data_IF_640463353905
#
_entry.id   IF_640463353905
#
_cell.length_a   1.000
_cell.length_b   1.000
_cell.length_c   1.000
_cell.angle_alpha   90.00
_cell.angle_beta   90.00
_cell.angle_gamma   90.00
#
_symmetry.space_group_name_H-M   'P 1'
#
loop_
_entity.id
_entity.type
_entity.pdbx_description
1 polymer ?
#
# COMPACT_ATOMS: atom_id res chain seq x y z
N UNK A 1 0.77 18.41 13.22
CA UNK A 1 0.31 17.09 12.35
C UNK A 1 0.53 18.01 10.86
N UNK A 2 0.64 17.41 9.80
CA UNK A 2 0.96 16.96 8.51
C UNK A 2 -0.70 17.29 8.30
N UNK A 3 -1.25 18.50 7.60
CA UNK A 3 -2.80 18.17 7.16
C UNK A 3 -2.61 17.10 6.19
N UNK A 4 -3.82 15.84 6.47
CA UNK A 4 -3.94 14.43 5.85
C UNK A 4 -4.41 15.23 4.34
N UNK A 5 -3.92 14.59 3.00
CA UNK A 5 -4.24 15.10 1.62
C UNK A 5 -5.68 14.18 1.70
N UNK A 6 -7.01 15.09 2.02
CA UNK A 6 -8.07 14.76 1.59
C UNK A 6 -8.80 15.28 0.33
N UNK A 7 -9.74 14.29 -0.32
CA UNK A 7 -10.13 14.36 -1.65
C UNK A 7 -11.52 14.47 -1.50
N UNK A 8 -11.95 15.43 -2.48
CA UNK A 8 -13.29 15.20 -3.02
C UNK A 8 -13.98 13.71 -3.32
N UNK A 9 -14.89 13.48 -3.28
CA UNK A 9 -15.53 12.06 -3.89
C UNK A 9 -15.37 12.33 -4.87
N UNK A 10 -14.50 11.05 -5.59
CA UNK A 10 -14.25 10.99 -6.99
C UNK A 10 -15.75 11.22 -8.11
N UNK A 11 -15.34 11.61 -9.09
CA UNK A 11 -16.67 12.72 -9.76
C UNK A 11 -16.54 11.03 -10.72
N UNK A 12 -18.28 10.88 -10.77
CA UNK A 12 -18.97 10.14 -11.46
C UNK A 12 -17.95 9.45 -12.95
N UNK A 13 -18.01 10.91 -13.53
CA UNK A 13 -17.16 10.43 -14.52
C UNK A 13 -15.96 9.05 -14.59
N UNK A 14 -15.51 9.22 -14.04
CA UNK A 14 -13.98 8.27 -13.79
C UNK A 14 -14.34 6.84 -13.42
N UNK A 15 -16.10 6.56 -12.97
CA UNK A 15 -16.04 5.32 -12.67
C UNK A 15 -17.65 4.66 -12.95
N UNK A 16 -18.18 5.63 -13.59
CA UNK A 16 -19.67 5.63 -13.94
C UNK A 16 -19.60 4.37 -15.29
N UNK A 17 -20.49 3.32 -15.15
CA UNK A 17 -20.63 2.11 -15.81
C UNK A 17 -19.54 1.93 -16.85
N UNK A 18 -18.11 1.20 -15.85
CA UNK A 18 -17.36 1.20 -17.20
C UNK A 18 -17.33 0.18 -18.35
N UNK A 19 -18.51 -0.42 -18.54
CA UNK A 19 -19.14 -0.99 -20.06
C UNK A 19 -19.59 -0.33 -20.70
N UNK A 20 -19.87 1.06 -20.29
CA UNK A 20 -20.71 2.33 -21.40
C UNK A 20 -19.93 2.34 -22.51
N UNK A 21 -19.99 2.39 -23.74
CA UNK A 21 -19.58 2.78 -24.46
C UNK A 21 -18.59 3.52 -25.10
N UNK A 22 -18.74 4.63 -24.18
CA UNK A 22 -18.06 6.18 -24.14
C UNK A 22 -17.18 6.07 -23.25
N UNK A 23 -16.45 4.63 -22.46
CA UNK A 23 -15.62 4.83 -21.48
C UNK A 23 -14.66 3.53 -22.28
N UNK A 24 -14.79 3.03 -23.60
CA UNK A 24 -14.70 2.26 -24.39
C UNK A 24 -12.37 2.29 -24.57
N UNK A 25 -12.23 3.74 -24.33
CA UNK A 25 -11.16 4.48 -24.29
C UNK A 25 -9.91 4.44 -23.04
N UNK A 26 -11.08 4.24 -22.14
CA UNK A 26 -10.14 3.92 -20.20
C UNK A 26 -10.37 3.10 -19.94
N UNK A 27 -9.02 3.04 -19.29
CA UNK A 27 -8.84 1.84 -18.40
C UNK A 27 -9.72 0.80 -17.30
N UNK A 28 -10.26 -0.26 -17.34
CA UNK A 28 -11.73 -0.77 -17.05
C UNK A 28 -10.79 -1.08 -15.69
N UNK A 29 -9.29 -1.46 -15.19
CA UNK A 29 -9.07 -1.73 -13.74
C UNK A 29 -9.16 -0.60 -13.38
N UNK A 30 -8.52 0.40 -13.23
CA UNK A 30 -8.22 1.85 -13.11
C UNK A 30 -9.69 2.34 -12.97
N UNK A 31 -10.90 2.33 -14.00
CA UNK A 31 -12.41 2.53 -12.94
C UNK A 31 -13.18 1.85 -12.41
N UNK A 32 -12.93 0.39 -12.29
CA UNK A 32 -13.13 -0.45 -11.34
C UNK A 32 -12.70 -0.03 -9.88
N UNK A 33 -11.16 0.36 -9.81
CA UNK A 33 -10.65 0.77 -8.61
C UNK A 33 -11.19 2.55 -7.95
N UNK A 34 -11.71 2.91 -8.94
CA UNK A 34 -11.99 4.30 -8.79
C UNK A 34 -13.13 4.43 -7.87
N UNK A 35 -14.18 3.35 -8.83
CA UNK A 35 -15.39 3.17 -7.40
C UNK A 35 -15.18 2.67 -6.25
N UNK A 36 -14.51 1.55 -6.30
CA UNK A 36 -13.79 1.08 -5.05
C UNK A 36 -13.80 2.17 -3.77
N UNK A 37 -12.52 3.63 -4.50
CA UNK A 37 -11.95 4.44 -3.45
C UNK A 37 -13.48 5.44 -3.55
N UNK A 38 -14.70 5.61 -4.35
CA UNK A 38 -15.62 6.19 -4.34
C UNK A 38 -16.54 5.44 -3.08
N UNK A 39 -16.82 3.95 -2.98
CA UNK A 39 -17.27 3.31 -1.94
C UNK A 39 -16.69 3.60 -0.69
N UNK A 40 -14.91 3.17 -0.56
CA UNK A 40 -14.60 3.44 0.24
C UNK A 40 -14.43 5.38 1.18
N UNK A 41 -15.01 5.67 0.16
CA UNK A 41 -15.30 7.58 0.65
C UNK A 41 -16.50 7.62 1.61
N UNK A 42 -17.90 6.89 0.92
CA UNK A 42 -19.11 6.92 1.77
C UNK A 42 -18.89 5.95 3.05
N UNK A 43 -18.47 5.22 2.48
CA UNK A 43 -18.07 4.25 4.18
C UNK A 43 -17.28 5.48 4.89
N UNK A 44 -16.22 5.73 4.96
CA UNK A 44 -15.40 6.70 5.95
C UNK A 44 -16.20 7.96 6.61
N UNK A 45 -16.98 8.73 5.23
CA UNK A 45 -18.03 9.52 5.63
C UNK A 45 -18.63 8.74 7.16
N UNK A 46 -19.63 7.96 6.87
CA UNK A 46 -20.77 7.17 7.37
C UNK A 46 -20.12 7.26 8.77
N UNK A 47 -18.65 6.89 9.24
CA UNK A 47 -18.17 6.73 10.61
C UNK A 47 -17.86 8.01 11.10
N UNK A 48 -18.10 9.00 10.20
CA UNK A 48 -17.28 11.12 10.62
C UNK A 48 -16.23 10.50 10.56
N UNK A 49 -15.42 9.85 10.03
CA UNK A 49 -13.69 9.88 9.65
C UNK A 49 -13.74 10.85 8.12
N UNK A 50 -13.11 11.65 8.67
CA UNK A 50 -12.62 12.95 7.34
C UNK A 50 -11.17 12.93 6.99
N UNK A 51 -10.04 11.91 8.17
CA UNK A 51 -8.77 12.01 8.09
C UNK A 51 -8.63 11.08 6.45
N UNK A 52 -8.06 12.07 5.76
CA UNK A 52 -7.22 11.32 4.76
C UNK A 52 -8.48 10.59 3.62
N UNK A 53 -9.53 10.57 3.62
CA UNK A 53 -10.60 10.81 2.48
C UNK A 53 -10.73 10.75 1.77
N UNK A 54 -10.83 9.91 0.80
CA UNK A 54 -11.05 9.79 -0.67
C UNK A 54 -9.61 9.94 -1.41
N UNK A 55 -8.36 9.21 -0.52
CA UNK A 55 -7.13 8.73 -0.88
C UNK A 55 -6.99 7.35 -0.99
N UNK A 56 -5.74 7.09 -1.11
CA UNK A 56 -5.21 5.59 -1.13
C UNK A 56 -4.39 5.32 -0.64
N UNK A 57 -3.61 4.75 -0.66
CA UNK A 57 -2.22 4.40 0.12
C UNK A 57 -2.40 3.74 1.41
N UNK A 58 -0.86 3.96 2.06
CA UNK A 58 -0.70 2.64 2.95
C UNK A 58 -0.07 4.14 4.39
N UNK A 59 0.18 3.77 5.69
CA UNK A 59 0.67 4.32 6.66
C UNK A 59 2.02 3.58 7.08
N UNK A 60 3.46 3.99 6.69
CA UNK A 60 4.24 3.74 6.38
C UNK A 60 5.02 3.95 7.88
N UNK A 61 5.48 2.79 8.93
CA UNK A 61 6.54 2.51 10.06
C UNK A 61 7.65 2.58 9.41
N UNK A 62 8.70 3.65 10.10
CA UNK A 62 9.86 3.83 9.82
C UNK A 62 10.20 2.98 11.10
N UNK A 63 11.23 2.29 11.27
CA UNK A 63 11.90 1.13 11.61
C UNK A 63 13.56 1.23 11.98
N UNK A 64 14.20 1.51 10.18
CA UNK A 64 15.50 2.41 9.94
C UNK A 64 16.33 3.20 10.50
N UNK A 65 16.86 3.31 11.21
CA UNK A 65 17.24 4.46 11.96
C UNK A 65 18.91 4.83 12.22
N UNK A 66 20.11 4.11 11.54
CA UNK A 66 21.29 4.72 10.92
C UNK A 66 21.60 5.18 10.37
N UNK A 67 22.34 6.28 10.83
CA UNK A 67 23.08 7.36 9.76
C UNK A 67 23.04 7.12 8.68
N UNK A 68 23.19 5.81 7.66
CA UNK A 68 22.69 5.80 6.78
C UNK A 68 21.10 5.82 6.13
N UNK A 69 20.00 5.53 6.39
CA UNK A 69 19.00 5.27 6.97
C UNK A 69 18.03 6.61 7.12
N UNK A 70 19.03 7.31 7.93
CA UNK A 70 18.19 8.52 8.32
C UNK A 70 18.84 9.69 6.94
N UNK A 71 20.26 9.21 6.41
CA UNK A 71 20.46 10.09 5.09
C UNK A 71 19.73 9.97 3.87
N UNK A 72 19.31 8.79 3.44
CA UNK A 72 18.87 8.31 2.66
C UNK A 72 17.12 8.02 2.58
N UNK A 73 16.12 8.52 3.86
CA UNK A 73 15.17 8.23 3.87
C UNK A 73 14.13 9.13 3.39
N UNK A 74 14.13 10.30 2.97
CA UNK A 74 13.58 11.32 2.31
C UNK A 74 13.56 11.13 1.10
N UNK A 75 15.01 10.70 0.37
CA UNK A 75 15.23 10.82 -0.94
C UNK A 75 14.40 9.19 -1.19
N UNK A 76 14.03 8.04 -0.28
CA UNK A 76 13.77 6.87 -0.73
C UNK A 76 12.70 7.15 -0.49
N UNK A 77 11.61 7.99 0.33
CA UNK A 77 10.38 8.11 -0.07
C UNK A 77 9.45 8.22 -0.87
N UNK A 78 10.10 9.68 -1.58
CA UNK A 78 9.84 10.43 -2.48
C UNK A 78 10.33 9.80 -4.37
N UNK A 79 11.49 8.80 -3.49
CA UNK A 79 11.18 7.91 -5.08
C UNK A 79 10.30 6.94 -5.49
N UNK A 80 9.72 6.38 -3.98
CA UNK A 80 8.89 5.25 -3.82
C UNK A 80 7.42 5.76 -4.07
N UNK A 81 7.44 6.81 -3.62
CA UNK A 81 6.32 8.07 -4.32
C UNK A 81 6.18 8.45 -5.92
N UNK A 82 7.22 8.45 -6.71
CA UNK A 82 7.41 8.87 -7.75
C UNK A 82 7.05 7.47 -8.43
N UNK A 83 7.71 6.51 -8.27
CA UNK A 83 7.53 5.14 -8.59
C UNK A 83 6.04 4.68 -9.17
N UNK A 84 5.17 4.49 -7.87
CA UNK A 84 4.24 4.17 -7.69
C UNK A 84 2.83 5.05 -8.42
N UNK A 85 3.19 6.74 -8.06
CA UNK A 85 2.46 7.56 -8.87
C UNK A 85 2.42 7.72 -10.26
N UNK A 86 4.03 7.76 -10.89
CA UNK A 86 3.80 8.35 -12.15
C UNK A 86 4.63 6.87 -13.17
N UNK A 87 4.35 5.68 -12.90
CA UNK A 87 4.76 4.90 -13.55
C UNK A 87 3.88 3.32 -13.27
N UNK A 88 3.57 2.58 -11.89
CA UNK A 88 2.86 1.76 -11.34
C UNK A 88 1.74 1.88 -11.42
N UNK A 89 0.95 2.27 -11.02
CA UNK A 89 -0.21 2.78 -11.33
C UNK A 89 -0.76 2.72 -12.41
N UNK A 90 -0.14 3.06 -13.99
CA UNK A 90 0.19 2.78 -15.34
C UNK A 90 0.03 1.89 -15.69
N UNK A 91 0.88 0.46 -14.85
CA UNK A 91 1.27 -0.74 -15.53
C UNK A 91 -0.11 -1.41 -16.34
N UNK A 92 -1.61 -1.33 -16.12
CA UNK A 92 -3.04 -1.73 -16.67
C UNK A 92 -2.97 -0.77 -18.24
N UNK A 93 -2.94 0.18 -17.79
CA UNK A 93 -2.70 1.23 -18.76
C UNK A 93 -2.38 1.29 -19.66
N UNK A 94 -0.83 0.62 -20.14
CA UNK A 94 0.02 0.36 -20.50
C UNK A 94 -0.02 -1.23 -20.84
N UNK A 95 -0.52 -1.90 -20.58
CA UNK A 95 -1.13 -3.03 -20.85
C UNK A 95 -2.46 -3.42 -22.20
N UNK A 96 -3.53 -2.40 -21.76
CA UNK A 96 -4.68 -2.54 -22.53
C UNK A 96 -4.13 -1.24 -23.80
N UNK A 97 -3.52 -0.96 -23.79
CA UNK A 97 -3.16 0.21 -25.16
C UNK A 97 -4.25 1.16 -25.29
N UNK A 98 -4.71 1.60 -24.03
CA UNK A 98 -5.92 2.98 -23.92
C UNK A 98 -5.36 4.23 -24.33
N UNK A 99 -6.17 5.22 -24.81
CA UNK A 99 -6.15 6.52 -25.20
C UNK A 99 -6.02 7.36 -24.27
N UNK A 100 -7.34 7.17 -23.03
CA UNK A 100 -7.57 8.20 -21.91
C UNK A 100 -7.07 7.56 -20.49
N UNK A 101 -6.13 7.84 -20.07
CA UNK A 101 -5.34 7.80 -19.27
C UNK A 101 -5.68 8.66 -17.71
N UNK A 102 -7.34 9.53 -17.99
CA UNK A 102 -8.09 10.46 -16.89
C UNK A 102 -8.15 9.98 -15.76
N UNK A 103 -8.33 8.68 -15.89
CA UNK A 103 -8.91 7.80 -14.31
C UNK A 103 -7.39 7.45 -13.88
N UNK A 104 -6.50 6.75 -14.88
CA UNK A 104 -5.14 6.55 -14.05
C UNK A 104 -4.59 7.48 -13.64
N UNK A 105 -4.82 8.99 -13.98
CA UNK A 105 -3.84 10.01 -13.17
C UNK A 105 -4.71 11.01 -12.31
N UNK A 106 -5.53 10.54 -12.41
CA UNK A 106 -6.16 10.97 -10.91
C UNK A 106 -6.39 9.94 -9.61
N UNK A 107 -6.63 8.86 -10.36
CA UNK A 107 -5.53 7.53 -8.88
C UNK A 107 -4.47 8.03 -8.46
N UNK A 108 -3.27 8.09 -9.73
CA UNK A 108 -1.92 8.57 -8.96
C UNK A 108 -2.26 9.76 -8.18
N UNK A 109 -3.24 10.85 -8.39
CA UNK A 109 -3.49 12.15 -7.52
C UNK A 109 -4.02 11.71 -6.07
N UNK A 110 -4.49 11.04 -6.35
CA UNK A 110 -5.11 10.13 -4.82
C UNK A 110 -3.92 9.66 -3.74
N UNK A 111 -2.35 9.11 -4.13
CA UNK A 111 -1.88 8.29 -3.56
C UNK A 111 -1.61 9.08 -2.32
N UNK A 112 -1.62 8.80 -1.41
CA UNK A 112 -1.69 9.57 0.10
C UNK A 112 -0.37 8.18 0.55
N UNK A 113 0.37 8.61 1.64
CA UNK A 113 1.52 8.44 2.23
C UNK A 113 1.22 9.13 3.97
N UNK A 114 0.93 7.94 4.80
CA UNK A 114 1.28 8.51 6.25
C UNK A 114 2.69 8.19 7.08
N UNK A 115 3.85 8.96 7.36
CA UNK A 115 4.99 8.18 8.26
C UNK A 115 5.17 8.38 9.64
N UNK A 116 4.92 7.41 10.46
CA UNK A 116 5.18 7.27 11.77
C UNK A 116 6.18 6.92 12.33
N UNK A 117 7.07 8.05 12.57
CA UNK A 117 8.33 7.92 13.29
C UNK A 117 8.72 8.29 14.55
N UNK A 118 9.88 7.54 15.25
CA UNK A 118 10.11 8.06 16.56
C UNK A 118 10.63 9.24 17.14
N UNK A 119 9.35 10.23 17.33
CA UNK A 119 9.70 12.20 17.38
C UNK A 119 10.53 12.10 18.75
N UNK A 120 11.65 11.23 18.94
CA UNK A 120 12.36 11.69 20.05
C UNK A 120 12.47 11.15 21.10
N UNK A 121 12.42 9.37 21.65
CA UNK A 121 12.66 8.43 22.37
C UNK A 121 11.62 8.58 23.47
N UNK A 122 10.26 9.34 23.44
CA UNK A 122 9.00 8.80 24.01
C UNK A 122 8.28 7.71 23.86
N UNK A 123 9.03 7.03 22.78
CA UNK A 123 8.39 5.46 22.85
C UNK A 123 9.52 4.81 22.95
N UNK A 124 9.46 4.22 23.96
CA UNK A 124 10.44 3.07 24.08
C UNK A 124 10.11 1.53 22.97
N UNK A 125 8.75 1.93 22.21
CA UNK A 125 7.51 0.57 21.59
C UNK A 125 8.49 0.60 20.11
N UNK A 126 8.97 1.97 19.05
CA UNK A 126 9.87 1.83 18.29
C UNK A 126 11.14 1.32 18.42
N UNK A 127 10.92 -0.13 18.52
CA UNK A 127 12.84 -0.70 18.54
C UNK A 127 13.24 -0.45 17.32
N UNK A 128 14.34 0.05 16.89
CA UNK A 128 15.03 -0.18 15.77
C UNK A 128 15.01 -1.72 15.39
N UNK A 129 14.52 -1.69 14.08
CA UNK A 129 14.28 -3.23 13.56
C UNK A 129 14.90 -3.00 12.02
N UNK A 130 16.21 -3.21 12.23
CA UNK A 130 17.08 -2.77 10.78
C UNK A 130 16.48 -4.13 9.63
N UNK A 131 16.00 -5.40 10.08
CA UNK A 131 15.78 -6.11 9.41
C UNK A 131 14.82 -7.04 9.97
N UNK A 132 13.62 -6.70 9.06
CA UNK A 132 12.26 -7.49 9.37
C UNK A 132 12.71 -9.23 9.06
N UNK A 133 13.56 -9.47 8.38
CA UNK A 133 13.04 -11.06 8.02
C UNK A 133 13.33 -12.52 8.90
N UNK A 134 14.22 -11.59 10.39
CA UNK A 134 14.31 -12.33 11.49
C UNK A 134 13.24 -11.63 12.95
N UNK A 135 12.35 -11.15 12.13
CA UNK A 135 11.82 -10.83 13.46
C UNK A 135 10.56 -11.83 13.76
N UNK A 136 10.47 -11.80 15.46
CA UNK A 136 9.24 -12.94 15.96
C UNK A 136 8.46 -12.05 15.68
N UNK A 137 6.93 -12.98 16.09
CA UNK A 137 6.18 -13.37 16.36
C UNK A 137 5.59 -11.73 17.24
N UNK A 138 6.42 -11.73 18.46
CA UNK A 138 6.31 -10.44 19.14
C UNK A 138 7.06 -9.59 18.93
N UNK A 139 7.79 -9.04 17.78
CA UNK A 139 8.18 -8.34 17.21
C UNK A 139 6.91 -7.59 15.96
N UNK A 140 6.73 -8.32 15.28
CA UNK A 140 5.61 -8.23 14.66
C UNK A 140 4.16 -7.68 15.58
N UNK A 141 3.99 -8.24 16.54
CA UNK A 141 3.16 -7.61 17.52
C UNK A 141 3.21 -6.53 17.93
N UNK A 142 4.02 -6.08 18.58
CA UNK A 142 4.62 -4.46 18.71
C UNK A 142 5.08 -3.78 17.66
N UNK A 143 5.11 -4.01 16.46
CA UNK A 143 4.66 -3.27 15.29
C UNK A 143 2.98 -2.91 15.21
N UNK A 144 2.41 -3.64 15.52
CA UNK A 144 1.00 -3.94 15.02
C UNK A 144 0.76 -2.84 16.61
N UNK A 145 0.95 -2.48 17.78
CA UNK A 145 0.74 -1.96 18.67
C UNK A 145 0.67 -0.54 18.34
N UNK A 146 2.25 -0.19 18.02
CA UNK A 146 2.47 1.07 17.51
C UNK A 146 1.02 1.51 16.47
N UNK A 147 1.25 0.67 15.27
CA UNK A 147 -0.11 1.24 14.67
C UNK A 147 -0.67 1.86 14.75
N UNK A 148 -1.53 0.74 15.84
CA UNK A 148 -2.84 0.48 16.40
C UNK A 148 -3.16 2.07 16.88
N UNK A 149 -2.09 2.48 18.04
CA UNK A 149 -2.00 3.73 18.71
C UNK A 149 -1.94 4.87 18.33
N UNK A 150 -1.11 5.18 17.07
CA UNK A 150 -1.36 5.58 16.13
C UNK A 150 -2.72 5.70 15.12
N UNK A 151 -3.53 5.01 15.04
CA UNK A 151 -4.40 4.75 14.58
C UNK A 151 -5.45 5.38 15.04
N UNK A 152 -5.35 5.21 16.65
CA UNK A 152 -6.40 5.68 18.03
C UNK A 152 -6.43 7.00 18.12
N UNK A 153 -4.93 7.35 18.37
CA UNK A 153 -4.91 8.95 17.86
C UNK A 153 -4.97 9.56 16.82
N UNK A 154 -5.34 9.37 15.77
CA UNK A 154 -5.45 9.77 14.38
C UNK A 154 -7.42 9.89 14.15
N UNK A 155 -7.91 8.69 14.45
CA UNK A 155 -9.31 8.50 14.42
C UNK A 155 -9.74 8.82 15.45
N UNK A 156 -10.00 8.55 16.84
CA UNK A 156 -10.92 8.40 17.73
C UNK A 156 -11.25 7.57 17.78
N UNK A 157 -12.00 7.01 18.86
CA UNK A 157 -13.07 6.04 19.23
C UNK A 157 -13.99 5.27 18.02
N UNK A 158 -13.51 5.58 16.94
CA UNK A 158 -14.51 4.73 16.17
C UNK A 158 -14.13 3.39 16.08
N UNK A 159 -15.32 2.37 16.21
CA UNK A 159 -14.84 1.17 16.27
C UNK A 159 -14.79 0.41 14.80
N UNK A 160 -13.51 -0.07 14.88
CA UNK A 160 -12.85 -0.25 13.61
C UNK A 160 -12.65 -1.26 13.53
N UNK A 161 -12.56 -2.42 14.46
CA UNK A 161 -12.93 -3.70 14.33
C UNK A 161 -14.02 -4.25 14.34
N UNK A 162 -14.93 -3.93 13.72
CA UNK A 162 -16.06 -4.37 13.81
C UNK A 162 -16.61 -4.23 12.32
N UNK A 163 -16.00 -3.26 11.94
CA UNK A 163 -16.01 -2.68 10.82
C UNK A 163 -15.09 -2.94 9.32
N UNK A 164 -15.57 -4.02 9.12
CA UNK A 164 -14.71 -4.34 7.61
C UNK A 164 -14.36 -3.55 6.70
N UNK A 165 -15.05 -2.86 6.39
CA UNK A 165 -15.36 -1.78 5.16
C UNK A 165 -14.60 -0.80 5.15
N UNK A 166 -13.75 -0.40 5.72
CA UNK A 166 -12.98 1.01 5.50
C UNK A 166 -11.37 0.70 5.36
N UNK A 167 -10.92 2.06 4.82
CA UNK A 167 -10.02 2.19 4.24
C UNK A 167 -8.55 1.69 4.67
N UNK A 168 -7.83 0.62 3.49
CA UNK A 168 -6.32 -0.09 4.04
C UNK A 168 -5.53 0.44 4.42
N UNK A 169 -5.55 1.76 4.64
CA UNK A 169 -4.69 2.70 5.39
C UNK A 169 -4.70 2.92 6.98
N UNK A 170 -5.77 2.12 7.11
CA UNK A 170 -6.36 2.37 8.78
C UNK A 170 -6.14 0.61 8.94
N UNK A 171 -6.15 -0.45 8.06
CA UNK A 171 -6.07 -2.05 8.57
C UNK A 171 -4.74 -2.38 8.45
N UNK A 172 -3.54 -2.08 7.41
CA UNK A 172 -2.63 -2.59 6.81
C UNK A 172 -1.78 -1.51 6.98
N UNK A 173 -0.34 -1.96 7.24
CA UNK A 173 0.68 -0.74 7.08
C UNK A 173 1.65 -1.60 6.41
N UNK A 174 2.96 -0.70 6.11
CA UNK A 174 4.20 -1.17 5.33
C UNK A 174 5.28 -0.79 6.44
N UNK A 175 6.03 -1.68 6.56
CA UNK A 175 7.38 -1.35 6.83
C UNK A 175 8.84 -1.22 6.31
N UNK A 176 9.23 -0.15 5.76
CA UNK A 176 10.37 -0.08 5.49
C UNK A 176 11.88 0.13 7.02
N UNK A 177 12.59 -0.93 6.73
CA UNK A 177 13.41 -1.73 7.16
C UNK A 177 14.37 -1.54 6.61
N UNK A 178 16.12 -1.70 6.76
CA UNK A 178 17.36 -1.28 6.31
C UNK A 178 17.39 -1.62 4.72
N UNK A 179 16.85 -3.21 4.57
CA UNK A 179 17.15 -3.66 3.28
C UNK A 179 16.14 -3.44 2.47
N UNK A 180 14.86 -3.40 2.61
CA UNK A 180 14.17 -2.69 1.91
C UNK A 180 14.35 -0.87 1.63
N UNK A 181 15.37 -0.61 2.58
CA UNK A 181 15.77 1.37 2.20
C UNK A 181 16.39 1.15 1.31
N UNK A 182 17.54 0.17 1.17
CA UNK A 182 18.75 0.41 -0.01
C UNK A 182 18.18 -0.47 -1.22
N UNK A 183 17.14 -1.23 -1.08
CA UNK A 183 16.43 -1.76 -1.92
C UNK A 183 15.59 -0.69 -2.96
N UNK A 184 14.56 0.08 -2.17
CA UNK A 184 14.16 1.29 -2.94
C UNK A 184 15.02 2.34 -3.17
N UNK A 185 16.38 2.69 -2.26
CA UNK A 185 17.02 3.50 -2.98
C UNK A 185 18.16 2.95 -4.53
N UNK A 186 18.10 1.82 -4.25
CA UNK A 186 18.81 1.37 -5.52
C UNK A 186 17.55 1.56 -7.03
N UNK A 187 15.75 1.63 -7.18
CA UNK A 187 15.31 2.07 -8.00
C UNK A 187 16.01 3.44 -8.62
N UNK A 188 15.75 3.35 -10.31
CA UNK A 188 16.42 4.34 -11.13
C UNK A 188 15.60 5.68 -10.57
N UNK A 189 16.44 7.05 -10.83
CA UNK A 189 15.77 8.16 -10.53
C UNK A 189 14.47 8.32 -11.21
N UNK A 190 14.61 8.15 -12.26
CA UNK A 190 13.27 8.44 -13.30
C UNK A 190 12.56 7.72 -13.60
N UNK A 191 11.46 7.73 -13.44
CA UNK A 191 10.39 6.38 -14.27
C UNK A 191 10.46 6.15 -15.60
N UNK A 192 10.35 4.84 -16.35
CA UNK A 192 10.08 4.99 -17.80
C UNK A 192 8.99 5.50 -18.56
N UNK A 193 9.13 5.97 -19.78
CA UNK A 193 8.29 6.75 -20.51
C UNK A 193 6.88 5.84 -20.60
N UNK A 194 5.58 6.82 -20.27
CA UNK A 194 4.12 5.98 -20.62
C UNK A 194 3.74 5.86 -21.64
N UNK A 195 4.80 5.75 -22.72
CA UNK A 195 3.90 5.35 -24.28
C UNK A 195 3.82 3.40 -24.41
N UNK A 196 2.86 3.69 -25.46
CA UNK A 196 2.87 1.97 -25.12
C UNK A 196 4.16 1.29 -26.08
N UNK A 197 4.40 -0.12 -25.46
CA UNK A 197 5.34 -0.55 -26.03
C UNK A 197 4.98 -1.76 -25.99
N UNK A 198 5.81 -2.53 -26.87
CA UNK A 198 6.10 -4.34 -26.86
C UNK A 198 5.85 -5.00 -25.72
N UNK A 199 5.22 -6.07 -25.52
CA UNK A 199 5.22 -6.94 -24.64
C UNK A 199 6.45 -7.35 -23.93
N UNK A 200 7.75 -7.37 -25.16
CA UNK A 200 9.07 -8.07 -24.46
C UNK A 200 9.43 -6.49 -23.87
N UNK A 201 9.23 -5.24 -24.57
CA UNK A 201 10.14 -3.97 -23.74
C UNK A 201 9.35 -4.11 -22.42
N UNK A 202 7.85 -3.94 -22.09
CA UNK A 202 7.33 -3.93 -20.29
C UNK A 202 7.69 -4.77 -19.89
N UNK A 203 8.21 -6.15 -19.87
CA UNK A 203 8.62 -7.39 -19.47
C UNK A 203 9.91 -6.74 -18.91
N UNK A 204 10.44 -6.25 -20.02
CA UNK A 204 12.71 -6.02 -19.69
C UNK A 204 12.22 -4.98 -18.39
N UNK A 205 11.15 -4.08 -18.57
CA UNK A 205 10.77 -3.01 -17.89
C UNK A 205 10.49 -3.21 -16.33
N UNK A 206 10.24 -4.45 -16.20
CA UNK A 206 10.06 -4.94 -15.01
C UNK A 206 10.97 -5.49 -13.94
N UNK A 207 11.90 -5.45 -14.53
CA UNK A 207 13.55 -5.94 -13.96
C UNK A 207 13.87 -4.37 -13.17
N UNK A 208 13.46 -3.64 -13.60
CA UNK A 208 13.78 -2.32 -12.88
C UNK A 208 13.28 -2.17 -11.73
N UNK A 209 12.62 -2.40 -10.93
CA UNK A 209 11.92 -2.35 -9.62
C UNK A 209 11.66 -4.07 -9.48
N UNK A 210 11.99 -5.27 -9.80
CA UNK A 210 11.84 -6.54 -9.27
C UNK A 210 12.22 -6.63 -7.96
N UNK A 211 13.61 -6.56 -7.87
CA UNK A 211 14.46 -6.23 -6.17
C UNK A 211 13.87 -5.57 -5.19
N UNK A 212 12.56 -4.22 -5.83
CA UNK A 212 12.56 -3.36 -4.87
C UNK A 212 10.93 -3.86 -3.66
N UNK A 213 11.30 -3.68 -2.17
CA UNK A 213 10.19 -3.97 -1.18
C UNK A 213 10.30 -3.40 -0.53
N UNK A 214 8.93 -3.51 -0.25
CA UNK A 214 8.47 -3.02 1.19
C UNK A 214 8.21 -4.29 2.18
N UNK A 215 7.56 -4.03 3.57
CA UNK A 215 7.58 -5.01 4.09
C UNK A 215 5.86 -4.65 4.80
N UNK A 216 5.02 -5.79 4.16
CA UNK A 216 3.34 -5.60 4.18
C UNK A 216 2.96 -6.34 5.78
N UNK A 217 2.38 -5.55 6.66
CA UNK A 217 2.15 -6.51 7.87
C UNK A 217 0.25 -6.03 7.99
N UNK A 218 -0.27 -7.36 7.67
CA UNK A 218 -1.84 -7.33 7.92
C UNK A 218 -2.12 -7.20 9.41
N UNK A 219 -2.18 -6.26 10.06
CA UNK A 219 -2.74 -5.97 11.61
C UNK A 219 -3.71 -6.97 11.93
N UNK A 220 -4.37 -7.41 11.43
CA UNK A 220 -5.27 -8.33 11.92
C UNK A 220 -4.93 -9.95 11.71
N UNK A 221 -4.52 -10.21 10.83
CA UNK A 221 -3.88 -11.84 10.65
C UNK A 221 -2.48 -11.36 11.81
N UNK A 222 -1.65 -11.10 12.11
CA UNK A 222 -0.85 -10.70 12.96
C UNK A 222 -1.43 -11.01 14.15
N UNK A 223 -2.64 -10.07 15.04
CA UNK A 223 -3.38 -10.54 16.22
C UNK A 223 -3.56 -11.51 16.52
N UNK A 224 -4.27 -11.97 15.49
CA UNK A 224 -4.82 -14.17 15.26
C UNK A 224 -4.09 -14.74 15.70
N UNK A 225 -2.85 -14.36 15.37
CA UNK A 225 -1.64 -15.64 14.75
C UNK A 225 -1.63 -16.55 15.87
N UNK A 226 -1.74 -17.98 15.65
CA UNK A 226 -1.59 -18.94 16.78
C UNK A 226 0.05 -19.64 17.13
N UNK A 227 1.24 -19.09 16.34
CA UNK A 227 2.31 -19.65 17.01
C UNK A 227 2.40 -20.85 15.80
N UNK A 228 1.59 -21.40 15.09
CA UNK A 228 1.67 -22.26 13.83
C UNK A 228 1.02 -21.74 12.70
N UNK A 229 2.20 -21.71 11.62
CA UNK A 229 1.69 -21.38 10.34
C UNK A 229 1.26 -22.72 9.55
N UNK A 230 -0.42 -22.36 8.98
CA UNK A 230 -1.18 -23.44 8.11
C UNK A 230 -1.75 -22.25 7.08
N UNK A 231 -2.08 -23.14 5.41
CA UNK A 231 -2.92 -22.43 5.27
C UNK A 231 -4.15 -21.12 5.46
N UNK A 232 -4.79 -21.26 6.78
CA UNK A 232 -5.60 -20.73 7.25
C UNK A 232 -4.67 -20.00 8.48
N UNK A 233 -4.02 -19.68 9.07
CA UNK A 233 -3.30 -19.45 10.16
C UNK A 233 -2.35 -18.81 10.15
N UNK A 234 -2.05 -17.57 9.20
CA UNK A 234 -1.04 -17.17 8.77
C UNK A 234 -0.36 -16.04 9.65
N UNK A 235 0.98 -15.21 9.35
CA UNK A 235 1.39 -14.73 10.29
C UNK A 235 1.51 -13.53 10.60
N UNK A 236 0.65 -12.74 8.97
CA UNK A 236 0.19 -11.18 8.91
C UNK A 236 1.51 -10.23 8.46
N UNK A 237 2.50 -11.33 7.93
CA UNK A 237 4.09 -10.39 7.51
C UNK A 237 4.62 -10.92 6.42
N UNK A 238 4.85 -10.25 5.11
CA UNK A 238 5.29 -10.79 3.82
C UNK A 238 5.87 -9.43 3.46
N UNK A 239 7.51 -9.84 2.51
CA UNK A 239 7.35 -8.60 1.42
C UNK A 239 6.54 -8.46 0.40
N UNK A 240 6.41 -7.05 0.09
CA UNK A 240 5.49 -6.70 -1.11
C UNK A 240 6.40 -6.12 -2.06
N UNK A 241 6.47 -6.57 -3.55
CA UNK A 241 7.09 -5.84 -4.49
C UNK A 241 7.09 -4.43 -4.00
N UNK A 242 7.53 -3.60 -4.70
CA UNK A 242 7.25 -1.96 -5.06
C UNK A 242 6.26 -1.73 -5.94
N UNK A 243 6.69 -2.94 -6.77
CA UNK A 243 5.37 -2.93 -8.18
C UNK A 243 3.64 -3.29 -7.38
N UNK A 244 3.53 -4.09 -6.26
CA UNK A 244 2.28 -4.68 -6.40
C UNK A 244 1.82 -4.01 -5.31
N UNK A 245 1.83 -2.69 -4.53
CA UNK A 245 2.17 -1.44 -3.59
C UNK A 245 0.64 -1.19 -4.13
N UNK A 246 0.28 -1.14 -5.55
CA UNK A 246 -1.56 -0.76 -6.13
C UNK A 246 -2.43 -1.27 -6.03
N UNK A 247 -2.00 -2.92 -6.56
CA UNK A 247 -2.74 -4.10 -5.93
C UNK A 247 -3.13 -4.38 -5.13
N UNK A 248 -2.19 -4.59 -4.41
CA UNK A 248 -2.38 -5.20 -2.71
C UNK A 248 -3.38 -4.53 -2.16
N UNK A 249 -3.42 -2.59 -2.88
CA UNK A 249 -4.36 -1.83 -1.67
C UNK A 249 -5.59 -2.31 -2.37
N UNK A 250 -5.95 -2.50 -3.52
CA UNK A 250 -7.19 -2.30 -3.63
C UNK A 250 -7.70 -3.93 -3.88
N UNK A 251 -6.75 -5.35 -4.08
CA UNK A 251 -6.99 -5.84 -3.61
C UNK A 251 -7.79 -6.36 -2.12
N UNK A 252 -7.47 -5.36 -0.92
CA UNK A 252 -7.65 -5.18 0.53
C UNK A 252 -9.19 -4.56 0.29
N UNK A 253 -9.22 -3.46 -0.42
CA UNK A 253 -10.59 -2.77 -0.50
C UNK A 253 -11.40 -3.35 -1.31
N UNK A 254 -11.52 -4.03 -1.72
CA UNK A 254 -12.17 -4.99 -2.92
C UNK A 254 -12.75 -6.44 -2.12
N UNK A 255 -12.08 -6.35 -1.21
CA UNK A 255 -12.92 -8.00 -0.42
C UNK A 255 -13.68 -7.50 0.87
N UNK A 256 -14.56 -8.47 0.81
CA UNK A 256 -15.45 -8.56 2.12
C UNK A 256 -14.54 -9.66 3.14
N UNK A 257 -15.47 -9.40 4.05
CA UNK A 257 -15.02 -9.42 5.69
C UNK A 257 -15.23 -11.40 6.01
N UNK A 258 -15.33 -11.94 4.82
CA UNK A 258 -15.33 -12.99 5.20
C UNK A 258 -14.23 -14.40 4.72
N UNK A 259 -13.34 -13.89 4.59
CA UNK A 259 -11.85 -14.75 4.16
C UNK A 259 -10.96 -14.55 4.96
N UNK A 260 -10.36 -15.64 6.04
CA UNK A 260 -9.40 -16.07 6.75
C UNK A 260 -8.37 -15.74 6.40
N UNK A 261 -7.94 -15.08 4.97
CA UNK A 261 -7.01 -14.16 5.00
C UNK A 261 -7.16 -13.15 3.13
N UNK A 262 -6.50 -12.22 3.46
CA UNK A 262 -7.06 -11.17 2.46
C UNK A 262 -5.86 -11.36 0.61
N UNK A 263 -4.53 -11.53 1.63
CA UNK A 263 -3.35 -11.59 0.76
C UNK A 263 -3.19 -13.02 0.43
N UNK A 264 -3.08 -13.23 -1.11
CA UNK A 264 -2.11 -14.00 -0.88
C UNK A 264 -0.90 -14.11 -1.08
N UNK A 265 0.01 -15.70 -0.64
CA UNK A 265 1.98 -15.46 -0.54
C UNK A 265 2.38 -16.51 -1.08
N UNK A 266 3.73 -16.17 -1.72
CA UNK A 266 4.18 -16.94 -2.09
C UNK A 266 5.60 -17.38 -1.62
N UNK A 267 6.07 -18.40 -1.96
CA UNK A 267 7.57 -18.41 -1.45
C UNK A 267 8.66 -18.79 -2.59
N UNK A 268 9.79 -17.25 -2.05
CA UNK A 268 10.95 -17.40 -3.35
C UNK A 268 12.05 -17.41 -1.83
N UNK A 269 13.10 -17.99 -2.41
CA UNK A 269 14.27 -18.44 -1.30
C UNK A 269 14.18 -18.42 -0.13
N UNK A 270 13.25 -19.15 0.71
CA UNK A 270 12.56 -19.05 1.68
C UNK A 270 12.22 -17.62 2.50
N UNK A 271 11.72 -16.84 1.53
CA UNK A 271 11.23 -15.66 2.11
C UNK A 271 9.74 -15.76 1.49
N UNK A 272 8.92 -15.04 2.22
CA UNK A 272 7.14 -14.77 1.96
C UNK A 272 6.95 -13.70 1.07
N UNK A 273 6.45 -14.02 0.12
CA UNK A 273 6.17 -12.28 -0.62
C UNK A 273 4.54 -12.84 -1.18
N UNK A 274 4.28 -11.22 -0.99
CA UNK A 274 2.98 -11.16 -1.44
C UNK A 274 2.52 -11.42 -3.15
N UNK A 275 1.55 -12.33 -3.25
CA UNK A 275 1.50 -12.85 -4.64
C UNK A 275 -0.31 -11.92 -4.56
N UNK A 276 -0.04 -11.53 -5.89
CA UNK A 276 -1.33 -11.08 -6.34
C UNK A 276 -2.08 -12.02 -7.00
N UNK A 277 -3.51 -12.14 -6.94
CA UNK A 277 -4.60 -13.29 -7.38
C UNK A 277 -5.32 -12.95 -8.58
#
# INVERSE_FOLDING_TARGET
MPNPETFPPPAGEFFKLYMHPSNSDKDKNAMINMYQLYDSYHRCANLGVTYAQGSWGYTILRTAYSEESNALWQVVLEKMKRWVTQYLVYIDYLRSNKSDASVTKEIARRFAVDVVEDQGGHSKALRHYPNLTGASQQDIKSLVEIFETWRGNTLGDVDMETSSRYNPRFCDFLVIDEGSLRSLAALPEETPHLEPVSRAERMARNVLFENSYVWLVDSRAAKRFQGVEDPVNYDGCMKLSVGDIYEAWFERVARFEDLDWIFEREEKDGEKWYSPR
#
